data_IF_600429614400
#
_entry.id   IF_600429614400
#
_cell.length_a   1.000
_cell.length_b   1.000
_cell.length_c   1.000
_cell.angle_alpha   90.00
_cell.angle_beta   90.00
_cell.angle_gamma   90.00
#
_symmetry.space_group_name_H-M   'P 1'
#
loop_
_entity.id
_entity.type
_entity.pdbx_description
1 polymer ?
#
# COMPACT_ATOMS: atom_id res chain seq x y z
N UNK A 1 -14.92 -6.75 13.45
CA UNK A 1 -13.83 -6.37 14.45
C UNK A 1 -13.21 -7.37 12.47
N UNK A 2 -12.33 -6.42 11.85
CA UNK A 2 -11.57 -6.85 10.49
C UNK A 2 -10.12 -7.55 10.69
N UNK A 3 -9.41 -7.26 11.27
CA UNK A 3 -7.87 -7.66 11.53
C UNK A 3 -7.96 -8.45 13.39
N UNK A 4 -9.03 -8.36 14.32
CA UNK A 4 -8.84 -8.99 14.78
C UNK A 4 -10.04 -9.92 15.01
N UNK A 5 -10.40 -10.54 14.26
CA UNK A 5 -11.59 -11.36 13.92
C UNK A 5 -10.82 -12.90 14.11
N UNK A 6 -11.48 -14.21 14.85
CA UNK A 6 -10.72 -15.10 14.38
C UNK A 6 -10.76 -16.10 12.92
N UNK A 7 -11.41 -15.31 12.14
CA UNK A 7 -11.16 -15.77 10.59
C UNK A 7 -10.07 -15.52 10.49
N UNK A 8 -9.70 -14.45 11.02
CA UNK A 8 -8.53 -13.63 10.07
C UNK A 8 -7.28 -14.47 10.72
N UNK A 9 -7.50 -14.24 12.12
CA UNK A 9 -5.67 -15.06 12.81
C UNK A 9 -6.01 -16.28 12.22
N UNK A 10 -7.08 -17.50 11.98
CA UNK A 10 -6.97 -18.84 11.69
C UNK A 10 -6.59 -18.73 10.29
N UNK A 11 -6.71 -17.92 9.11
CA UNK A 11 -5.91 -17.29 7.58
C UNK A 11 -4.76 -17.41 7.95
N UNK A 12 -4.10 -16.56 8.49
CA UNK A 12 -2.40 -16.40 8.38
C UNK A 12 -1.56 -17.34 8.48
N UNK A 13 -2.00 -18.81 9.82
CA UNK A 13 -0.89 -19.33 9.56
C UNK A 13 -0.81 -20.36 8.26
N UNK A 14 -2.53 -20.34 7.73
CA UNK A 14 -2.26 -21.09 6.36
C UNK A 14 -1.48 -20.40 5.54
N UNK A 15 -1.58 -19.28 5.76
CA UNK A 15 -0.11 -18.59 3.73
C UNK A 15 1.57 -18.21 5.03
N UNK A 16 1.30 -18.41 5.47
CA UNK A 16 2.57 -18.48 6.37
C UNK A 16 2.87 -16.67 6.58
N UNK A 17 1.64 -16.26 7.33
CA UNK A 17 1.84 -14.86 7.40
C UNK A 17 1.75 -14.98 9.07
N UNK A 18 2.51 -14.03 9.75
CA UNK A 18 2.29 -14.14 11.25
C UNK A 18 1.74 -12.46 11.76
N UNK A 19 0.80 -12.85 12.41
CA UNK A 19 0.17 -11.54 13.03
C UNK A 19 1.05 -10.03 13.33
N UNK A 20 1.42 -9.24 13.19
CA UNK A 20 2.14 -7.66 14.01
C UNK A 20 0.99 -7.08 14.26
N UNK A 21 0.26 -6.34 15.01
CA UNK A 21 -0.47 -5.46 15.05
C UNK A 21 0.40 -4.41 16.17
N UNK A 22 0.53 -3.40 15.43
CA UNK A 22 0.63 -1.99 16.26
C UNK A 22 0.45 -1.82 17.68
N UNK A 23 0.99 -1.60 18.85
CA UNK A 23 0.47 -0.99 19.88
C UNK A 23 -0.39 0.51 19.55
N UNK A 24 -1.44 0.55 20.66
CA UNK A 24 -2.24 1.57 20.70
C UNK A 24 -1.23 2.60 20.76
N UNK A 25 -1.85 3.74 20.12
CA UNK A 25 -0.87 5.10 19.86
C UNK A 25 0.38 5.08 18.81
N UNK A 26 0.71 3.73 18.32
CA UNK A 26 2.03 3.96 17.35
C UNK A 26 1.60 4.13 15.83
N UNK A 27 1.08 5.12 15.73
CA UNK A 27 1.27 5.61 14.33
C UNK A 27 2.63 5.70 13.00
N UNK A 28 3.41 5.35 13.83
CA UNK A 28 4.51 4.77 12.71
C UNK A 28 4.88 4.08 12.03
N UNK A 29 3.93 3.09 12.54
CA UNK A 29 4.07 1.31 11.75
C UNK A 29 2.99 1.62 10.67
N UNK A 30 1.75 2.61 10.87
CA UNK A 30 1.03 2.74 9.60
C UNK A 30 1.10 3.75 9.14
N UNK A 31 2.31 4.81 9.31
CA UNK A 31 2.40 6.11 8.23
C UNK A 31 3.14 5.90 7.48
N UNK A 32 3.54 5.40 6.67
CA UNK A 32 4.09 4.35 5.23
C UNK A 32 2.48 3.80 4.31
N UNK A 33 1.67 3.32 4.76
CA UNK A 33 0.76 3.00 4.26
C UNK A 33 -0.09 4.52 4.37
N UNK A 34 -0.57 5.03 5.46
CA UNK A 34 -1.14 6.44 5.04
C UNK A 34 -0.32 7.42 3.78
N UNK A 35 0.70 7.56 4.16
CA UNK A 35 1.24 8.37 2.56
C UNK A 35 1.15 7.66 1.65
N UNK A 36 0.84 6.20 1.20
CA UNK A 36 0.45 5.82 0.30
C UNK A 36 -1.27 6.02 0.10
N UNK A 37 -2.18 5.99 0.73
CA UNK A 37 -3.35 6.18 0.46
C UNK A 37 -3.81 7.76 0.12
N UNK A 38 -2.78 8.92 0.88
CA UNK A 38 -2.91 10.26 0.78
C UNK A 38 -2.51 10.16 -0.88
N UNK A 39 -1.44 9.77 -1.50
CA UNK A 39 -1.21 9.52 -2.82
C UNK A 39 -2.19 8.93 -3.81
N UNK A 40 -2.55 7.83 -3.68
CA UNK A 40 -3.59 7.09 -4.35
C UNK A 40 -4.35 7.91 -4.49
N UNK A 41 -5.39 8.71 -3.08
CA UNK A 41 -6.52 9.64 -3.36
C UNK A 41 -5.89 11.02 -4.05
N UNK A 42 -4.99 11.36 -3.92
CA UNK A 42 -4.71 12.85 -4.75
C UNK A 42 -4.33 12.86 -6.41
N UNK A 43 -3.71 11.95 -6.38
CA UNK A 43 -2.69 11.39 -7.74
C UNK A 43 -3.76 10.52 -8.36
N UNK A 44 -4.75 9.73 -8.01
CA UNK A 44 -5.32 8.15 -8.51
C UNK A 44 -6.39 7.95 -8.50
N UNK A 45 -7.20 8.91 -7.76
CA UNK A 45 -8.81 8.74 -7.66
C UNK A 45 -8.95 10.12 -7.81
N UNK A 46 -8.87 11.32 -7.37
CA UNK A 46 -9.42 13.00 -7.13
C UNK A 46 -9.52 13.58 -8.64
N UNK A 47 -8.60 13.40 -9.24
CA UNK A 47 -8.56 13.65 -11.08
C UNK A 47 -9.64 13.45 -11.50
N UNK A 48 -10.12 12.04 -11.32
CA UNK A 48 -11.10 11.97 -12.24
C UNK A 48 -12.46 11.32 -11.77
N UNK A 49 -13.15 11.29 -12.89
CA UNK A 49 -14.51 11.35 -12.46
C UNK A 49 -15.01 9.85 -12.63
N UNK A 50 -15.02 9.02 -11.89
CA UNK A 50 -15.13 7.78 -11.54
C UNK A 50 -16.13 7.27 -11.60
N UNK A 51 -16.85 6.19 -12.61
CA UNK A 51 -18.33 6.11 -12.67
C UNK A 51 -18.87 4.92 -12.84
N UNK A 52 -17.63 3.97 -12.53
CA UNK A 52 -17.91 2.68 -11.91
C UNK A 52 -17.29 2.07 -10.76
N UNK A 53 -17.34 0.68 -10.35
CA UNK A 53 -16.78 -0.13 -9.27
C UNK A 53 -15.05 -0.67 -10.23
N UNK A 54 -15.94 -0.96 -11.61
CA UNK A 54 -14.50 -1.91 -12.25
C UNK A 54 -13.72 -0.40 -13.08
N UNK A 55 -14.16 0.61 -13.27
CA UNK A 55 -13.08 1.81 -13.37
C UNK A 55 -12.19 2.36 -12.03
N UNK A 56 -12.22 2.12 -11.06
CA UNK A 56 -12.65 2.31 -9.67
C UNK A 56 -11.17 1.25 -9.46
N UNK A 57 -11.60 0.12 -9.52
CA UNK A 57 -10.53 -1.18 -9.66
C UNK A 57 -9.54 -1.10 -10.80
N UNK A 58 -9.88 -0.68 -11.66
CA UNK A 58 -8.64 -0.78 -12.77
C UNK A 58 -7.41 0.61 -12.37
N UNK A 59 -7.95 2.09 -12.04
CA UNK A 59 -7.02 3.31 -11.76
C UNK A 59 -6.54 2.63 -10.12
N UNK A 60 -7.09 1.85 -9.25
CA UNK A 60 -6.11 0.87 -8.16
C UNK A 60 -5.08 0.71 -8.79
N UNK A 61 -5.27 -0.08 -9.27
CA UNK A 61 -4.35 -1.21 -10.15
C UNK A 61 -3.43 -0.59 -10.87
N UNK A 62 -3.53 0.39 -11.90
CA UNK A 62 -3.07 1.15 -12.62
C UNK A 62 -1.74 1.92 -11.62
N UNK A 63 -2.91 2.44 -10.48
CA UNK A 63 -1.88 3.55 -9.77
C UNK A 63 -1.00 2.58 -8.90
N UNK A 64 -1.23 1.69 -8.73
CA UNK A 64 -0.88 0.77 -7.79
C UNK A 64 0.88 0.29 -8.42
N UNK A 65 0.48 -0.02 -9.27
CA UNK A 65 1.25 -0.04 -10.50
C UNK A 65 2.82 1.05 -10.83
N UNK A 66 2.28 2.03 -10.91
CA UNK A 66 2.96 3.08 -11.09
C UNK A 66 3.59 3.66 -10.06
N UNK A 67 3.00 3.62 -8.49
CA UNK A 67 3.71 3.93 -7.59
C UNK A 67 4.77 2.68 -7.45
N UNK A 68 5.16 1.96 -7.88
CA UNK A 68 6.07 0.50 -7.33
C UNK A 68 6.99 0.68 -8.38
N UNK A 69 6.93 0.88 -9.33
CA UNK A 69 7.88 0.71 -10.68
C UNK A 69 8.33 2.15 -11.12
N UNK A 70 7.35 3.12 -11.09
CA UNK A 70 7.69 4.79 -11.98
C UNK A 70 7.81 5.72 -11.14
N UNK A 71 7.02 5.48 -9.84
CA UNK A 71 6.83 7.18 -8.83
C UNK A 71 7.82 7.59 -8.65
N UNK A 72 9.22 8.63 -8.75
CA UNK A 72 10.19 8.77 -7.71
C UNK A 72 10.04 9.29 -6.54
N UNK A 73 10.63 8.53 -5.55
CA UNK A 73 10.28 8.88 -4.43
C UNK A 73 11.25 9.62 -3.90
N UNK A 74 11.09 11.36 -3.36
CA UNK A 74 12.22 12.02 -2.54
C UNK A 74 13.08 11.26 -1.40
N UNK A 75 12.43 10.60 -0.78
CA UNK A 75 12.86 9.54 0.65
C UNK A 75 13.89 8.40 0.17
N UNK A 76 13.57 7.93 -1.03
CA UNK A 76 13.94 7.22 -1.75
C UNK A 76 15.07 7.71 -2.92
N UNK A 77 15.93 8.48 -2.77
CA UNK A 77 16.62 8.94 -3.66
C UNK A 77 16.77 9.68 -5.18
N UNK A 78 15.01 9.84 -5.11
CA UNK A 78 13.71 9.60 -6.60
C UNK A 78 13.99 9.25 -7.17
N UNK A 79 14.07 7.51 -6.53
CA UNK A 79 13.74 5.70 -7.26
C UNK A 79 12.23 5.69 -7.19
N UNK A 80 11.42 4.47 -7.70
CA UNK A 80 11.12 3.61 -7.73
C UNK A 80 11.10 3.29 -6.72
N UNK A 81 10.47 2.55 -5.62
CA UNK A 81 10.04 1.29 -4.25
C UNK A 81 10.86 -0.07 -5.21
N UNK A 82 10.36 -0.68 -6.51
CA UNK A 82 11.04 -1.84 -6.49
C UNK A 82 12.38 -2.28 -6.99
N UNK A 83 12.60 -0.82 -7.80
CA UNK A 83 14.27 0.02 -7.60
C UNK A 83 15.18 0.51 -6.57
N UNK A 84 14.41 0.79 -5.69
CA UNK A 84 15.12 1.18 -4.18
C UNK A 84 15.54 -0.70 -3.58
N UNK A 85 14.33 -1.22 -3.67
CA UNK A 85 14.50 -2.50 -3.13
C UNK A 85 15.62 -3.40 -4.00
N UNK A 86 15.84 -3.45 -4.89
CA UNK A 86 16.70 -4.20 -5.86
C UNK A 86 18.37 -4.13 -5.30
N UNK A 87 18.21 -2.23 -5.25
CA UNK A 87 19.99 -2.25 -4.74
C UNK A 87 19.87 -2.15 -3.44
N UNK A 88 19.02 -2.54 -2.22
CA UNK A 88 19.36 -3.39 -0.89
C UNK A 88 19.29 -4.63 -1.11
N UNK A 89 19.04 -5.51 -1.83
CA UNK A 89 19.50 -6.24 -2.19
C UNK A 89 20.23 -7.32 -2.57
N UNK A 90 21.07 -6.61 -3.53
CA UNK A 90 22.65 -6.65 -3.98
C UNK A 90 23.52 -6.71 -3.25
#
# INVERSE_FOLDING_TARGET
FQYTSYAYHDMLPKVGAQISMSRKGNCYDNASMESFFSHLKTEGLYPYHIRSLDEAQRRIEEYIHFYNHNRPQRKLKKLPPVEYRRQLAA
#
